data_IF_918508391874
#
_entry.id   IF_918508391874
#
_cell.length_a   1.000
_cell.length_b   1.000
_cell.length_c   1.000
_cell.angle_alpha   90.00
_cell.angle_beta   90.00
_cell.angle_gamma   90.00
#
_symmetry.space_group_name_H-M   'P 1'
#
loop_
_entity.id
_entity.type
_entity.pdbx_description
1 polymer ?
#
# COMPACT_ATOMS: atom_id res chain seq x y z
N UNK A 1 -33.58 -1.71 -1.46
CA UNK A 1 -32.57 -1.28 -0.80
C UNK A 1 -31.30 -1.43 -0.68
N UNK A 2 -30.43 -1.20 -1.02
CA UNK A 2 -29.40 -1.13 -0.06
C UNK A 2 -28.93 0.01 0.27
N UNK A 3 -28.90 -0.06 1.77
CA UNK A 3 -28.83 1.20 1.92
C UNK A 3 -26.76 1.09 1.92
N UNK A 4 -26.49 1.98 1.20
CA UNK A 4 -24.88 1.61 1.42
C UNK A 4 -24.56 2.61 2.49
N UNK A 5 -23.68 1.83 2.80
CA UNK A 5 -23.09 2.75 4.59
C UNK A 5 -22.23 3.50 4.12
N UNK A 6 -22.21 4.80 4.72
CA UNK A 6 -21.46 5.83 4.40
C UNK A 6 -19.67 5.59 5.19
N UNK A 7 -18.35 5.09 4.69
CA UNK A 7 -17.75 4.97 5.44
C UNK A 7 -17.03 5.74 6.21
N UNK A 8 -16.56 5.52 7.52
CA UNK A 8 -16.61 6.57 8.56
C UNK A 8 -15.03 7.10 8.28
N UNK A 9 -14.81 8.13 9.13
CA UNK A 9 -13.42 8.79 8.30
C UNK A 9 -11.77 8.27 8.62
N UNK A 10 -11.84 6.82 9.35
CA UNK A 10 -11.23 6.20 9.81
C UNK A 10 -11.04 5.55 8.10
N UNK A 11 -12.20 5.09 8.13
CA UNK A 11 -12.31 4.07 7.06
C UNK A 11 -12.33 4.39 5.60
N UNK A 12 -12.37 5.55 5.18
CA UNK A 12 -11.65 6.29 4.19
C UNK A 12 -10.60 6.56 3.76
N UNK A 13 -9.79 6.74 5.05
CA UNK A 13 -8.22 7.59 5.01
C UNK A 13 -7.35 5.94 5.14
N UNK A 14 -7.81 5.09 5.56
CA UNK A 14 -7.36 3.49 5.43
C UNK A 14 -7.53 2.84 4.02
N UNK A 15 -8.75 3.14 3.36
CA UNK A 15 -9.19 2.76 1.71
C UNK A 15 -8.65 3.49 1.45
N UNK A 16 -7.99 5.03 1.36
CA UNK A 16 -7.13 5.69 0.61
C UNK A 16 -5.93 5.41 -0.03
N UNK A 17 -5.08 5.19 1.63
CA UNK A 17 -4.09 4.60 1.74
C UNK A 17 -4.00 3.16 1.39
N UNK A 18 -4.91 2.08 1.35
CA UNK A 18 -4.49 0.86 0.59
C UNK A 18 -4.35 1.17 -0.91
N UNK A 19 -5.34 1.97 -1.16
CA UNK A 19 -5.38 2.33 -2.85
C UNK A 19 -4.09 2.75 -3.23
N UNK A 20 -2.81 3.63 -2.48
CA UNK A 20 -1.89 4.40 -3.05
C UNK A 20 -0.83 3.32 -2.99
N UNK A 21 -0.71 2.43 -2.00
CA UNK A 21 0.10 1.86 -1.55
C UNK A 21 -0.06 0.42 -3.41
N UNK A 22 -0.94 0.22 -3.56
CA UNK A 22 -1.23 -0.25 -4.89
C UNK A 22 -0.70 -0.06 -5.57
N UNK A 23 -1.42 1.44 -6.33
CA UNK A 23 -0.46 2.08 -7.12
C UNK A 23 0.64 2.41 -7.64
N UNK A 24 1.48 2.73 -5.76
CA UNK A 24 2.81 2.62 -5.64
C UNK A 24 3.74 1.00 -6.36
N UNK A 25 3.12 0.03 -5.77
CA UNK A 25 3.44 -0.88 -6.30
C UNK A 25 2.96 -1.94 -7.86
N UNK A 26 2.48 -1.09 -8.41
CA UNK A 26 2.09 -1.22 -10.25
C UNK A 26 3.62 -1.01 -10.85
N UNK A 27 4.66 -0.13 -10.11
CA UNK A 27 5.43 0.52 -10.81
C UNK A 27 6.89 -0.64 -11.01
N UNK A 28 6.43 -1.70 -9.76
CA UNK A 28 7.50 -2.82 -9.30
C UNK A 28 7.55 -2.96 -7.91
N UNK A 29 8.30 -4.12 -7.00
CA UNK A 29 8.48 -4.51 -5.74
C UNK A 29 9.05 -2.88 -5.27
N UNK A 30 8.99 -2.60 -4.08
CA UNK A 30 9.22 -1.59 -3.06
C UNK A 30 9.48 -2.39 -1.65
N UNK A 31 10.13 -1.64 -0.99
CA UNK A 31 10.27 -1.88 0.73
C UNK A 31 9.29 -0.71 0.99
N UNK A 32 8.97 -0.87 2.51
CA UNK A 32 7.98 -0.29 3.36
C UNK A 32 8.48 1.48 2.79
N UNK A 33 9.74 1.61 3.76
CA UNK A 33 10.24 3.22 3.71
C UNK A 33 9.80 4.23 2.04
N UNK A 34 10.28 2.60 0.93
CA UNK A 34 10.10 3.78 -0.21
C UNK A 34 8.80 3.37 -1.03
N UNK A 35 7.67 2.82 -0.40
CA UNK A 35 6.41 3.43 -0.65
C UNK A 35 5.77 4.32 0.24
N UNK A 36 6.32 4.37 1.26
CA UNK A 36 6.01 5.72 2.07
C UNK A 36 6.48 7.47 1.43
N UNK A 37 7.84 6.99 0.79
CA UNK A 37 8.87 8.16 0.02
C UNK A 37 7.46 8.36 -1.19
N UNK A 38 7.00 7.47 -1.78
CA UNK A 38 6.62 7.45 -2.93
C UNK A 38 5.35 7.65 -3.39
N UNK A 39 4.89 7.95 -2.15
CA UNK A 39 3.23 8.18 -1.76
C UNK A 39 3.70 9.67 -1.55
N UNK A 40 4.30 9.84 -0.31
CA UNK A 40 4.57 11.37 -0.07
C UNK A 40 4.60 11.88 -1.25
N UNK A 41 5.93 11.44 -2.02
CA UNK A 41 6.23 12.34 -3.41
C UNK A 41 5.16 12.97 -4.43
N UNK A 42 4.51 11.76 -4.01
CA UNK A 42 3.21 11.94 -5.84
C UNK A 42 2.06 12.89 -4.89
N UNK A 43 2.09 13.14 -3.61
CA UNK A 43 1.22 14.19 -3.06
C UNK A 43 1.73 15.47 -2.93
N UNK A 44 3.13 15.87 -3.53
CA UNK A 44 3.50 17.00 -2.94
C UNK A 44 3.57 17.10 -1.61
N UNK A 45 3.74 16.09 -1.03
CA UNK A 45 3.85 16.30 0.82
C UNK A 45 2.82 16.38 1.00
N UNK A 46 1.60 16.71 0.96
CA UNK A 46 0.31 16.84 1.70
C UNK A 46 0.22 15.69 2.71
N UNK A 47 0.20 14.67 1.73
CA UNK A 47 0.10 13.40 2.53
C UNK A 47 0.97 12.28 3.15
N UNK A 48 1.38 12.71 4.48
CA UNK A 48 2.58 12.23 4.75
C UNK A 48 2.03 10.53 5.81
N UNK A 49 2.99 10.01 5.05
CA UNK A 49 2.63 8.50 5.30
C UNK A 49 3.51 7.86 6.77
N UNK A 50 2.65 7.91 8.30
CA UNK A 50 3.30 7.45 9.12
C UNK A 50 3.55 5.78 9.14
N UNK A 51 4.70 5.38 9.90
CA UNK A 51 4.51 4.02 10.38
C UNK A 51 3.34 3.09 10.91
N UNK A 52 2.76 3.90 11.52
CA UNK A 52 2.04 3.85 12.33
C UNK A 52 0.88 3.47 11.16
N UNK A 53 0.36 3.65 10.32
CA UNK A 53 -0.29 3.72 9.34
C UNK A 53 0.23 2.74 8.20
N UNK A 54 0.96 3.02 8.08
CA UNK A 54 1.68 2.04 6.77
C UNK A 54 1.94 0.27 7.05
N UNK A 55 2.30 0.26 7.89
CA UNK A 55 2.43 -1.54 8.04
C UNK A 55 1.14 -1.90 8.39
N UNK A 56 0.14 -1.75 9.63
CA UNK A 56 -1.17 -2.70 9.28
C UNK A 56 -1.75 -2.42 8.07
N UNK A 57 -1.97 -1.46 7.02
CA UNK A 57 -2.16 -1.26 5.58
C UNK A 57 -1.83 -2.91 5.14
N UNK A 58 -0.10 -2.81 4.69
CA UNK A 58 0.82 -3.85 4.30
C UNK A 58 0.12 -5.12 4.67
N UNK A 59 0.26 -5.07 5.57
CA UNK A 59 -0.65 -6.42 6.42
C UNK A 59 -1.86 -6.90 5.74
N UNK A 60 -2.85 -5.83 6.01
CA UNK A 60 -3.78 -6.11 5.49
C UNK A 60 -4.40 -6.55 4.19
N UNK A 61 -3.54 -6.10 3.47
CA UNK A 61 -3.06 -6.17 1.66
C UNK A 61 -2.77 -7.46 1.51
N UNK A 62 -1.95 -7.91 2.87
CA UNK A 62 -1.43 -9.15 2.27
C UNK A 62 -2.97 -10.53 2.64
N UNK A 63 -2.99 -10.24 3.88
CA UNK A 63 -4.49 -10.98 4.30
C UNK A 63 -5.32 -10.72 3.14
N UNK A 64 -5.44 -10.29 2.57
CA UNK A 64 -6.22 -9.84 1.32
C UNK A 64 -5.61 -10.67 -0.13
N UNK A 65 -4.67 -10.94 -0.16
CA UNK A 65 -3.80 -11.30 -1.12
C UNK A 65 -3.84 -10.42 -2.43
N UNK A 66 -3.59 -8.87 -1.96
CA UNK A 66 -3.56 -8.18 -3.24
C UNK A 66 -1.61 -7.98 -3.41
N UNK A 67 -1.29 -8.15 -2.59
CA UNK A 67 0.12 -8.22 -2.12
C UNK A 67 1.05 -9.29 -1.39
N UNK A 68 2.34 -9.50 -2.00
CA UNK A 68 3.10 -10.52 -1.27
C UNK A 68 4.20 -9.75 -1.09
N UNK A 69 5.32 -10.56 -0.02
CA UNK A 69 6.61 -9.88 -0.33
C UNK A 69 7.36 -11.23 -0.34
N UNK A 70 8.92 -10.38 -0.79
CA UNK A 70 9.77 -11.60 -0.39
C UNK A 70 10.92 -10.95 0.18
N UNK A 71 12.13 -11.47 0.81
CA UNK A 71 12.94 -10.96 2.14
C UNK A 71 13.76 -10.63 0.76
N UNK A 72 14.82 -9.17 1.09
CA UNK A 72 15.84 -8.78 0.29
C UNK A 72 17.06 -7.93 0.98
N UNK A 73 18.02 -7.77 0.13
CA UNK A 73 18.99 -6.42 0.71
C UNK A 73 18.48 -5.03 0.32
N UNK A 74 18.44 -3.98 1.08
CA UNK A 74 18.25 -2.91 1.11
C UNK A 74 19.95 -2.38 0.45
N UNK A 75 19.53 -1.40 -0.41
CA UNK A 75 20.48 -0.53 -0.71
C UNK A 75 21.83 -0.22 0.22
N UNK A 76 21.29 -0.06 1.86
CA UNK A 76 21.96 0.03 3.05
C UNK A 76 22.33 -1.08 3.69
N UNK A 77 22.47 -2.46 2.66
CA UNK A 77 22.80 -3.80 2.87
C UNK A 77 22.38 -4.13 4.07
N UNK A 78 21.18 -3.55 4.26
CA UNK A 78 19.92 -4.09 5.84
C UNK A 78 18.97 -5.01 5.05
N UNK A 79 18.50 -6.33 5.83
CA UNK A 79 17.75 -7.12 5.71
C UNK A 79 16.37 -5.95 5.14
N UNK A 80 15.58 -6.27 3.82
CA UNK A 80 14.60 -5.67 4.08
C UNK A 80 13.52 -6.94 3.41
N UNK A 81 12.12 -6.76 3.75
CA UNK A 81 10.97 -6.91 3.02
C UNK A 81 10.53 -6.35 1.91
N UNK A 82 10.81 -6.49 0.51
CA UNK A 82 9.91 -5.92 -0.98
C UNK A 82 8.58 -6.48 -1.22
N UNK A 83 7.65 -5.70 -1.32
CA UNK A 83 6.27 -5.92 -1.22
C UNK A 83 6.20 -5.94 -2.49
N UNK A 84 5.05 -6.75 -3.40
CA UNK A 84 4.65 -6.55 -4.77
C UNK A 84 3.72 -6.78 -4.82
N UNK A 85 2.81 -6.41 -5.86
CA UNK A 85 1.44 -6.52 -6.25
C UNK A 85 1.33 -8.04 -6.79
N UNK A 86 0.09 -8.86 -6.60
CA UNK A 86 -0.02 -10.12 -6.73
C UNK A 86 -0.55 -9.75 -8.21
N UNK A 87 -1.18 -11.03 -8.73
CA UNK A 87 -1.96 -10.99 -10.20
C UNK A 87 -3.19 -10.69 -9.74
N UNK A 88 -3.53 -10.87 -8.49
CA UNK A 88 -5.25 -10.52 -7.89
C UNK A 88 -5.49 -8.92 -7.23
N UNK A 89 -4.12 -8.75 -6.87
CA UNK A 89 -3.86 -7.33 -6.65
C UNK A 89 -4.10 -6.77 -7.97
N UNK A 90 -3.56 -6.82 -8.54
CA UNK A 90 -3.55 -5.80 -9.99
C UNK A 90 -4.62 -6.09 -10.79
N UNK A 91 -5.49 -7.12 -10.06
CA UNK A 91 -6.85 -7.32 -10.97
C UNK A 91 -7.67 -5.94 -10.12
N UNK A 92 -7.63 -6.31 -9.15
CA UNK A 92 -8.30 -5.27 -7.73
C UNK A 92 -7.87 -3.84 -8.08
N UNK A 93 -6.84 -2.96 -8.50
CA UNK A 93 -6.70 -1.93 -9.24
C UNK A 93 -6.98 -1.58 -10.26
N UNK A 94 -7.09 -2.53 -11.16
CA UNK A 94 -7.90 -2.30 -12.61
C UNK A 94 -9.28 -1.90 -12.51
N UNK A 95 -10.24 -2.44 -11.54
CA UNK A 95 -11.48 -2.45 -11.03
C UNK A 95 -11.85 -1.55 -10.45
N UNK A 96 -10.37 -0.75 -9.25
CA UNK A 96 -10.54 0.87 -8.76
C UNK A 96 -10.77 1.56 -10.00
#
# INVERSE_FOLDING_TARGET
>A
MSTKRRPNRIELLQGTLDLLILRTLRWGPAHGHAIAKAIESGSDDVLLVEQGSLYPALHRLIKRGWIGFDEGTSEKNRRAKFYRLTAKGRKQLDVE
#
